data_IF_567837009217
#
_entry.id   IF_567837009217
#
_cell.length_a   1.000
_cell.length_b   1.000
_cell.length_c   1.000
_cell.angle_alpha   90.00
_cell.angle_beta   90.00
_cell.angle_gamma   90.00
#
_symmetry.space_group_name_H-M   'P 1'
#
loop_
_entity.id
_entity.type
_entity.pdbx_description
1 polymer ?
#
# COMPACT_ATOMS: atom_id res chain seq x y z
N UNK A 1 -31.90 22.91 34.29
CA UNK A 1 -31.16 21.64 33.62
C UNK A 1 -31.28 21.39 32.63
N UNK A 2 -30.35 21.98 31.46
CA UNK A 2 -30.22 22.27 30.00
C UNK A 2 -30.10 20.57 29.25
N UNK A 3 -31.04 20.16 28.77
CA UNK A 3 -30.11 18.75 27.89
C UNK A 3 -29.28 19.69 27.39
N UNK A 4 -28.03 19.13 27.20
CA UNK A 4 -27.24 19.37 25.91
C UNK A 4 -27.19 18.39 25.08
N UNK A 5 -28.41 18.08 24.56
CA UNK A 5 -28.39 17.53 23.26
C UNK A 5 -26.58 17.64 22.35
N UNK A 6 -26.20 15.93 22.61
CA UNK A 6 -24.94 15.95 21.98
C UNK A 6 -25.47 15.76 20.62
N UNK A 7 -24.42 16.58 19.78
CA UNK A 7 -24.60 16.84 18.16
C UNK A 7 -23.97 15.58 18.16
N UNK A 8 -24.23 14.37 17.45
CA UNK A 8 -23.39 13.28 16.34
C UNK A 8 -22.70 14.37 15.71
N UNK A 9 -21.28 14.28 15.22
CA UNK A 9 -20.45 14.98 14.38
C UNK A 9 -21.51 14.54 12.85
N UNK A 10 -22.13 15.55 12.00
CA UNK A 10 -22.58 15.21 10.95
C UNK A 10 -21.29 15.36 10.06
N UNK A 11 -20.43 14.39 9.96
CA UNK A 11 -19.41 14.58 8.60
C UNK A 11 -20.33 14.21 7.31
N UNK A 12 -21.10 15.76 7.29
CA UNK A 12 -21.21 16.23 6.07
C UNK A 12 -20.16 15.73 4.83
N UNK A 13 -20.91 15.14 4.05
CA UNK A 13 -19.70 14.76 2.87
C UNK A 13 -18.49 16.42 2.38
N UNK A 14 -17.35 16.16 3.23
CA UNK A 14 -16.55 17.05 2.90
C UNK A 14 -15.95 16.51 1.68
N UNK A 15 -15.94 17.17 0.36
CA UNK A 15 -15.59 17.44 -0.27
C UNK A 15 -13.61 18.09 0.35
N UNK A 16 -12.87 17.39 -0.71
CA UNK A 16 -11.29 16.98 -0.19
C UNK A 16 -11.27 18.75 0.17
N UNK A 17 -10.86 19.19 1.20
CA UNK A 17 -10.18 20.13 1.97
C UNK A 17 -8.93 21.03 0.81
N UNK A 18 -9.19 22.15 0.92
CA UNK A 18 -8.03 22.93 -0.36
C UNK A 18 -6.85 22.17 0.26
N UNK A 19 -6.44 22.03 1.67
CA UNK A 19 -4.94 21.66 1.45
C UNK A 19 -4.89 20.24 1.45
N UNK A 20 -5.81 19.32 1.23
CA UNK A 20 -5.82 17.76 0.73
C UNK A 20 -5.49 17.82 -0.99
N UNK A 21 -6.40 18.53 -1.32
CA UNK A 21 -6.22 19.10 -2.93
C UNK A 21 -4.98 19.20 -3.09
N UNK A 22 -4.56 20.53 -1.82
CA UNK A 22 -2.85 20.78 -2.58
C UNK A 22 -1.95 19.72 -2.36
N UNK A 23 -2.44 18.87 -1.77
CA UNK A 23 -0.94 17.52 -1.16
C UNK A 23 -1.60 16.33 -2.72
N UNK A 24 -2.32 16.54 -3.11
CA UNK A 24 -2.56 15.64 -4.55
C UNK A 24 -2.01 16.34 -5.54
N UNK A 25 -2.14 17.57 -5.44
CA UNK A 25 -1.87 18.11 -6.58
C UNK A 25 -0.13 18.21 -6.96
N UNK A 26 0.05 18.31 -5.61
CA UNK A 26 1.87 17.98 -5.55
C UNK A 26 2.17 16.41 -5.97
N UNK A 27 1.25 15.92 -5.39
CA UNK A 27 2.16 14.56 -5.76
C UNK A 27 1.70 13.92 -7.08
N UNK A 28 0.32 14.55 -7.56
CA UNK A 28 0.14 14.37 -9.26
C UNK A 28 1.45 15.23 -10.12
N UNK A 29 2.05 16.22 -9.68
CA UNK A 29 2.87 17.06 -10.38
C UNK A 29 4.02 16.44 -10.49
N UNK A 30 4.25 15.98 -9.30
CA UNK A 30 5.81 14.72 -9.17
C UNK A 30 5.55 13.83 -9.85
N UNK A 31 4.46 13.22 -10.21
CA UNK A 31 4.46 11.83 -10.64
C UNK A 31 4.42 12.29 -12.29
N UNK A 32 3.79 13.16 -12.79
CA UNK A 32 3.51 14.22 -13.97
C UNK A 32 5.16 14.31 -14.40
N UNK A 33 6.24 14.94 -13.65
CA UNK A 33 7.54 15.01 -13.62
C UNK A 33 8.32 14.31 -14.32
N UNK A 34 7.66 12.85 -13.25
CA UNK A 34 8.50 12.11 -13.28
C UNK A 34 8.72 11.19 -14.68
N UNK A 35 6.93 10.96 -15.57
CA UNK A 35 6.90 10.54 -16.78
C UNK A 35 7.60 11.68 -17.82
N UNK A 36 6.84 12.65 -17.61
CA UNK A 36 7.82 13.64 -18.49
C UNK A 36 9.67 13.46 -18.86
N UNK A 37 10.31 13.55 -17.19
CA UNK A 37 11.49 13.69 -17.51
C UNK A 37 12.24 12.02 -17.87
N UNK A 38 11.31 11.31 -17.48
CA UNK A 38 12.05 10.09 -17.94
C UNK A 38 11.44 9.71 -19.92
N UNK A 39 9.97 10.17 -19.96
CA UNK A 39 9.71 9.78 -21.50
C UNK A 39 10.17 10.57 -22.73
N UNK A 40 10.58 12.53 -21.99
CA UNK A 40 11.24 13.15 -22.85
C UNK A 40 12.56 12.65 -23.54
N UNK A 41 13.56 12.10 -22.21
CA UNK A 41 14.84 11.71 -21.87
C UNK A 41 14.81 10.33 -23.00
N UNK A 42 14.20 9.36 -22.63
CA UNK A 42 13.90 8.20 -23.85
C UNK A 42 13.51 9.01 -25.37
N UNK A 43 12.44 9.46 -25.61
CA UNK A 43 11.68 9.67 -26.63
C UNK A 43 12.40 10.62 -27.70
N UNK A 44 13.34 11.52 -26.78
CA UNK A 44 14.19 13.03 -27.49
C UNK A 44 15.07 12.90 -27.72
N UNK A 45 15.74 12.12 -26.62
CA UNK A 45 17.33 11.90 -26.70
C UNK A 45 18.20 10.59 -27.07
N UNK A 46 16.85 9.48 -26.03
CA UNK A 46 17.77 8.15 -26.33
C UNK A 46 17.70 7.77 -27.80
N UNK A 47 16.08 7.65 -27.92
CA UNK A 47 15.68 6.56 -29.58
C UNK A 47 15.99 7.51 -30.41
N UNK A 48 16.39 8.93 -30.65
CA UNK A 48 16.98 9.68 -31.87
C UNK A 48 18.72 9.63 -31.85
N UNK A 49 19.56 9.77 -30.59
CA UNK A 49 20.64 8.89 -30.51
C UNK A 49 21.03 7.24 -31.33
N UNK A 50 19.70 6.56 -31.22
CA UNK A 50 20.22 5.32 -31.56
C UNK A 50 21.43 4.11 -31.48
N UNK A 51 21.57 4.78 -29.69
CA UNK A 51 22.52 3.94 -29.30
C UNK A 51 21.90 2.62 -29.18
N UNK A 52 23.45 1.70 -29.43
CA UNK A 52 23.88 0.51 -29.58
C UNK A 52 24.14 -0.53 -28.28
N UNK A 53 24.02 -1.52 -28.05
CA UNK A 53 24.75 -2.14 -26.72
C UNK A 53 24.94 -3.37 -27.21
N UNK A 54 25.92 -4.10 -27.52
CA UNK A 54 26.04 -5.71 -27.78
C UNK A 54 25.64 -5.87 -28.98
N UNK A 55 25.36 -5.07 -29.70
CA UNK A 55 24.47 -4.99 -31.46
C UNK A 55 23.03 -4.72 -31.19
N UNK A 56 22.47 -4.71 -30.03
CA UNK A 56 20.85 -4.31 -30.16
C UNK A 56 20.55 -3.29 -29.75
N UNK A 57 19.83 -2.44 -30.32
CA UNK A 57 19.00 -1.31 -30.41
C UNK A 57 19.04 -0.78 -28.70
N UNK A 58 19.56 -0.17 -27.80
CA UNK A 58 19.12 0.94 -26.52
C UNK A 58 18.22 1.62 -27.15
N UNK A 59 16.74 1.67 -26.26
CA UNK A 59 16.26 3.22 -27.23
C UNK A 59 14.59 2.57 -26.60
N UNK A 60 13.27 2.61 -27.06
CA UNK A 60 12.19 2.56 -26.75
C UNK A 60 11.56 0.96 -26.03
N UNK A 61 12.27 0.62 -26.49
CA UNK A 61 12.04 -1.08 -25.95
C UNK A 61 12.33 -1.38 -24.69
N UNK A 62 14.12 -0.85 -24.06
CA UNK A 62 14.08 -1.21 -22.70
C UNK A 62 13.62 0.13 -21.75
N UNK A 63 13.35 1.36 -22.29
CA UNK A 63 12.67 2.35 -21.24
C UNK A 63 11.31 1.65 -21.51
N UNK A 64 10.32 1.21 -22.28
CA UNK A 64 9.10 0.75 -21.86
C UNK A 64 9.14 -0.33 -21.15
N UNK A 65 10.13 -1.29 -21.02
CA UNK A 65 10.28 -2.47 -20.77
C UNK A 65 10.68 -1.71 -18.76
N UNK A 66 11.52 -0.70 -18.52
CA UNK A 66 11.62 -0.44 -17.43
C UNK A 66 10.22 0.33 -16.71
N UNK A 67 9.68 1.49 -17.75
CA UNK A 67 8.42 0.65 -17.23
C UNK A 67 7.29 0.33 -17.09
N UNK A 68 7.24 -0.37 -17.93
CA UNK A 68 6.36 -1.74 -17.33
C UNK A 68 6.79 -2.40 -15.86
N UNK A 69 8.49 -2.47 -16.04
CA UNK A 69 8.86 -3.91 -14.65
C UNK A 69 8.15 -2.69 -13.11
N UNK A 70 8.21 -0.83 -12.84
CA UNK A 70 7.51 -0.34 -12.43
C UNK A 70 5.96 -0.63 -12.26
N UNK A 71 5.65 -0.60 -13.26
CA UNK A 71 4.16 -1.19 -13.01
C UNK A 71 3.82 -2.13 -12.22
N UNK A 72 4.41 -2.91 -13.10
CA UNK A 72 4.38 -4.69 -12.11
C UNK A 72 4.62 -4.96 -11.40
N UNK A 73 6.40 -4.28 -10.42
CA UNK A 73 6.37 -4.21 -8.90
C UNK A 73 5.74 -3.42 -7.98
N UNK A 74 5.13 -2.21 -8.45
CA UNK A 74 4.02 -1.59 -7.85
C UNK A 74 2.52 -3.01 -7.05
N UNK A 75 2.58 -3.95 -8.15
CA UNK A 75 1.51 -5.08 -7.80
C UNK A 75 2.19 -5.86 -7.06
N UNK A 76 3.85 -6.33 -6.40
CA UNK A 76 3.85 -7.21 -5.90
C UNK A 76 3.37 -7.16 -4.48
N UNK A 77 3.16 -7.67 -4.00
CA UNK A 77 1.89 -8.28 -2.50
C UNK A 77 2.44 -7.39 -0.95
N UNK A 78 3.75 -7.48 -1.35
CA UNK A 78 4.05 -6.77 0.34
C UNK A 78 3.75 -5.35 -0.07
N UNK A 79 4.15 -5.09 -1.25
CA UNK A 79 3.81 -3.29 -1.33
C UNK A 79 2.26 -2.96 -1.16
N UNK A 80 1.18 -3.81 -1.69
CA UNK A 80 -0.45 -3.71 -1.75
C UNK A 80 -0.39 -4.22 -0.15
N UNK A 81 -0.05 -4.93 0.68
CA UNK A 81 -0.21 -5.15 1.96
C UNK A 81 0.56 -3.82 2.63
N UNK A 82 1.78 -3.57 2.53
CA UNK A 82 2.16 -2.38 3.37
C UNK A 82 1.41 -1.25 3.31
N UNK A 83 1.38 -0.82 1.80
CA UNK A 83 0.65 0.10 1.43
C UNK A 83 -1.39 0.51 1.90
N UNK A 84 -2.07 -0.96 1.97
CA UNK A 84 -2.96 -1.41 1.94
C UNK A 84 -3.53 -1.08 4.16
N UNK A 85 -2.96 -1.96 4.48
CA UNK A 85 -2.69 -2.09 5.68
C UNK A 85 -1.90 -0.32 6.99
N UNK A 86 -1.19 0.30 6.08
CA UNK A 86 -0.99 1.52 6.67
C UNK A 86 -2.20 2.41 6.93
N UNK A 87 -2.68 2.54 5.40
CA UNK A 87 -3.98 3.40 4.79
C UNK A 87 -4.86 2.74 6.06
N UNK A 88 -5.26 2.05 6.24
CA UNK A 88 -6.33 1.30 7.47
C UNK A 88 -5.73 2.07 8.62
N UNK A 89 -4.78 1.79 9.30
CA UNK A 89 -4.13 2.11 10.90
C UNK A 89 -4.20 3.48 10.75
N UNK A 90 -3.83 4.68 9.78
CA UNK A 90 -4.25 5.94 9.87
C UNK A 90 -5.25 6.34 9.94
N UNK A 91 -6.62 5.86 8.73
CA UNK A 91 -7.51 5.99 8.89
C UNK A 91 -8.38 5.53 10.58
N UNK A 92 -8.06 4.40 11.12
CA UNK A 92 -8.55 3.80 12.48
C UNK A 92 -8.38 4.98 13.28
N UNK A 93 -6.87 6.02 13.18
CA UNK A 93 -6.64 7.20 14.24
C UNK A 93 -7.08 8.00 13.56
N UNK A 94 -8.23 8.34 12.37
CA UNK A 94 -9.08 9.54 12.08
C UNK A 94 -8.59 10.81 11.00
N UNK A 95 -7.45 10.03 10.48
CA UNK A 95 -6.57 10.31 9.50
C UNK A 95 -7.30 10.16 7.64
N UNK A 96 -7.06 11.07 6.98
CA UNK A 96 -7.37 10.83 5.78
C UNK A 96 -5.59 10.77 4.67
N UNK A 97 -4.99 9.57 4.47
CA UNK A 97 -3.86 9.69 4.74
C UNK A 97 -3.76 9.35 2.96
N UNK A 98 -3.98 10.17 2.05
CA UNK A 98 -4.19 9.69 0.75
C UNK A 98 -2.03 9.99 -0.04
N UNK A 99 -1.31 10.09 0.76
CA UNK A 99 0.13 10.05 0.58
C UNK A 99 1.28 9.09 0.47
N UNK A 100 -0.11 7.66 1.19
CA UNK A 100 1.05 6.35 1.95
C UNK A 100 1.55 6.18 0.54
N UNK A 101 0.62 5.50 -0.38
CA UNK A 101 1.52 4.88 -1.60
C UNK A 101 2.68 5.27 -1.79
N UNK A 102 2.41 6.93 -2.65
CA UNK A 102 3.63 7.89 -2.63
C UNK A 102 4.95 7.83 -2.29
N UNK A 103 4.61 8.28 -1.03
CA UNK A 103 5.86 8.32 -0.08
C UNK A 103 6.81 6.80 0.16
N UNK A 104 5.73 5.81 -0.21
CA UNK A 104 6.17 4.29 0.18
C UNK A 104 7.07 3.70 -1.35
N UNK A 105 6.74 4.24 -2.40
CA UNK A 105 6.98 4.23 -3.76
C UNK A 105 8.24 4.86 -3.78
N UNK A 106 7.99 5.67 -3.20
CA UNK A 106 9.64 7.13 -3.70
C UNK A 106 10.90 6.58 -2.79
N UNK A 107 10.61 6.41 -1.78
CA UNK A 107 11.37 5.53 -0.91
C UNK A 107 11.75 4.64 -1.83
N UNK A 108 10.79 3.69 -1.97
CA UNK A 108 11.53 2.34 -2.87
C UNK A 108 12.65 2.54 -4.01
N UNK A 109 12.29 3.52 -4.92
CA UNK A 109 12.28 4.40 -5.70
C UNK A 109 13.85 4.86 -5.81
N UNK A 110 14.23 5.43 -4.44
CA UNK A 110 14.96 5.83 -4.09
C UNK A 110 17.27 4.89 -3.96
N UNK A 111 16.61 3.91 -3.82
CA UNK A 111 17.40 2.72 -3.36
C UNK A 111 17.74 2.37 -5.12
N UNK A 112 16.66 1.73 -6.02
CA UNK A 112 16.64 1.79 -7.33
C UNK A 112 17.30 2.94 -8.22
N UNK A 113 17.42 3.81 -8.01
CA UNK A 113 17.66 5.07 -8.50
C UNK A 113 18.89 5.22 -8.26
N UNK A 114 19.55 4.93 -6.82
CA UNK A 114 20.95 5.17 -6.29
C UNK A 114 21.75 4.27 -6.76
N UNK A 115 20.96 2.81 -6.81
CA UNK A 115 22.03 1.53 -7.07
C UNK A 115 22.44 1.85 -8.91
N UNK A 116 21.64 2.40 -10.03
CA UNK A 116 21.52 3.06 -10.78
C UNK A 116 22.30 3.64 -11.06
N UNK A 117 22.74 4.80 -10.59
CA UNK A 117 23.36 6.03 -10.60
C UNK A 117 24.96 5.31 -10.17
N UNK A 118 25.08 4.53 -8.90
CA UNK A 118 26.55 3.71 -8.83
C UNK A 118 27.09 2.88 -9.47
N UNK A 119 26.65 2.24 -10.88
CA UNK A 119 26.04 1.64 -11.84
C UNK A 119 26.72 2.72 -12.89
N UNK A 120 26.37 3.63 -12.97
CA UNK A 120 26.83 4.52 -14.09
C UNK A 120 27.92 5.43 -14.21
N UNK A 121 28.16 5.16 -12.74
CA UNK A 121 29.27 5.89 -12.98
C UNK A 121 30.87 4.67 -12.81
N UNK A 122 30.08 3.45 -12.72
CA UNK A 122 31.04 2.35 -12.67
C UNK A 122 31.69 1.92 -11.29
N UNK A 123 31.15 2.32 -10.25
CA UNK A 123 31.54 1.90 -9.38
C UNK A 123 31.47 0.03 -9.05
N UNK A 124 33.06 -0.10 -9.58
CA UNK A 124 33.77 -1.50 -10.02
C UNK A 124 33.66 -2.49 -8.58
N UNK A 125 32.82 -1.64 -7.40
CA UNK A 125 33.11 -2.67 -6.40
C UNK A 125 31.30 -3.13 -6.04
N UNK A 126 30.70 -2.73 -6.78
CA UNK A 126 28.98 -2.76 -7.00
C UNK A 126 28.23 -3.61 -8.18
N UNK A 127 29.60 -3.09 -9.47
CA UNK A 127 28.95 -3.64 -10.42
C UNK A 127 29.49 -5.35 -10.67
N UNK A 128 30.63 -6.17 -10.12
CA UNK A 128 30.60 -7.44 -9.91
C UNK A 128 29.89 -8.21 -9.01
N UNK A 129 29.66 -7.48 -7.88
CA UNK A 129 28.75 -8.73 -6.41
C UNK A 129 26.79 -8.22 -7.08
N UNK A 130 26.37 -6.98 -8.03
CA UNK A 130 25.44 -7.10 -9.17
C UNK A 130 25.18 -8.35 -9.94
N UNK A 131 26.08 -8.46 -10.61
CA UNK A 131 26.00 -9.48 -11.70
C UNK A 131 26.31 -10.58 -11.48
N UNK A 132 27.38 -11.48 -10.36
CA UNK A 132 26.86 -12.60 -9.59
C UNK A 132 25.56 -12.57 -8.91
N UNK A 133 25.11 -13.26 -9.08
CA UNK A 133 23.66 -14.13 -8.26
C UNK A 133 24.11 -14.52 -6.96
N UNK A 134 25.52 -15.14 -6.79
CA UNK A 134 25.77 -15.53 -5.99
C UNK A 134 26.44 -15.14 -4.61
N UNK A 135 27.29 -13.59 -4.94
CA UNK A 135 27.63 -12.53 -4.63
C UNK A 135 26.97 -12.49 -2.61
N UNK A 136 28.34 -12.22 -2.18
CA UNK A 136 27.67 -11.53 -0.62
C UNK A 136 26.95 -10.80 -0.71
N UNK A 137 26.62 -9.60 -1.57
CA UNK A 137 25.75 -8.15 -1.58
C UNK A 137 24.75 -8.66 -2.28
N UNK A 138 24.22 -9.64 -3.19
CA UNK A 138 23.24 -10.22 -3.45
C UNK A 138 22.40 -10.76 -2.07
N UNK A 139 23.13 -11.98 -1.58
CA UNK A 139 22.99 -12.63 -0.40
C UNK A 139 22.59 -11.66 1.09
N UNK A 140 23.38 -11.01 1.52
CA UNK A 140 23.29 -9.89 2.52
C UNK A 140 21.63 -9.28 2.15
N UNK A 141 21.65 -8.78 1.38
CA UNK A 141 20.64 -7.52 0.80
C UNK A 141 19.29 -8.20 0.67
N UNK A 142 19.58 -9.84 0.14
CA UNK A 142 18.05 -10.18 -0.13
C UNK A 142 17.81 -10.46 1.26
N UNK A 143 18.50 -11.07 2.07
CA UNK A 143 17.89 -11.45 3.29
C UNK A 143 17.79 -11.07 4.32
N UNK A 144 18.20 -9.88 4.26
CA UNK A 144 17.70 -8.08 4.85
C UNK A 144 16.69 -7.64 4.89
N UNK A 145 16.64 -7.71 3.42
CA UNK A 145 15.09 -6.90 2.52
C UNK A 145 13.79 -8.00 2.84
N UNK A 146 13.95 -8.90 2.65
CA UNK A 146 12.90 -9.98 2.76
C UNK A 146 12.89 -10.55 3.99
N UNK A 147 13.45 -10.03 4.85
CA UNK A 147 13.51 -10.36 6.42
C UNK A 147 12.68 -9.19 7.30
N UNK A 148 12.89 -7.74 6.71
CA UNK A 148 12.75 -6.87 6.75
C UNK A 148 10.84 -6.42 6.47
N UNK A 149 10.32 -6.89 5.37
CA UNK A 149 9.40 -7.23 4.46
C UNK A 149 8.47 -7.44 5.34
N UNK A 150 8.81 -9.30 5.60
CA UNK A 150 8.18 -10.14 6.03
C UNK A 150 7.90 -9.79 7.66
N UNK A 151 8.76 -9.44 8.41
CA UNK A 151 8.55 -8.94 9.63
C UNK A 151 7.47 -7.68 9.47
N UNK A 152 7.80 -6.35 8.53
CA UNK A 152 6.97 -5.87 9.00
C UNK A 152 5.09 -6.46 8.56
N UNK A 153 4.80 -6.92 7.74
CA UNK A 153 3.72 -7.35 6.90
C UNK A 153 3.27 -8.11 8.64
N UNK A 154 4.02 -8.94 9.54
CA UNK A 154 3.75 -9.77 10.22
C UNK A 154 3.07 -8.36 11.49
N UNK A 155 3.92 -7.64 11.67
CA UNK A 155 3.70 -6.81 13.06
C UNK A 155 2.40 -5.98 11.91
N UNK A 156 2.24 -5.36 11.06
CA UNK A 156 1.14 -4.73 10.53
C UNK A 156 -0.50 -5.39 11.24
N UNK A 157 -0.02 -6.62 10.05
CA UNK A 157 -1.19 -7.90 10.25
C UNK A 157 -1.88 -8.20 11.89
N UNK A 158 -0.81 -8.38 13.16
CA UNK A 158 -1.18 -8.27 14.11
C UNK A 158 -1.77 -6.87 15.03
N UNK A 159 -1.09 -5.74 14.13
CA UNK A 159 -2.25 -4.41 14.62
C UNK A 159 -3.35 -4.49 13.66
N UNK A 160 -3.84 -4.62 12.51
CA UNK A 160 -4.92 -4.86 12.11
C UNK A 160 -5.80 -6.35 12.90
N UNK A 161 -5.65 -7.50 12.95
CA UNK A 161 -6.24 -8.09 13.71
C UNK A 161 -6.85 -7.69 14.99
N UNK A 162 -6.11 -6.93 16.39
CA UNK A 162 -6.33 -6.47 17.10
C UNK A 162 -7.71 -5.04 16.85
N UNK A 163 -7.34 -4.36 15.76
CA UNK A 163 -8.65 -3.64 15.26
C UNK A 163 -9.63 -4.62 14.94
N UNK A 164 -9.44 -5.21 14.28
CA UNK A 164 -10.54 -6.55 13.84
C UNK A 164 -11.19 -7.03 14.61
N UNK A 165 -10.57 -7.84 16.10
CA UNK A 165 -11.26 -7.81 17.13
C UNK A 165 -12.01 -7.23 17.95
N UNK A 166 -11.48 -5.96 17.96
CA UNK A 166 -12.35 -4.54 18.87
C UNK A 166 -13.62 -4.61 17.71
N UNK A 167 -13.61 -4.45 16.52
CA UNK A 167 -14.74 -4.02 15.42
C UNK A 167 -15.88 -5.21 16.02
N UNK A 168 -15.00 -6.27 16.00
CA UNK A 168 -16.13 -7.51 16.60
C UNK A 168 -17.14 -7.65 17.57
N UNK A 169 -16.24 -7.22 18.37
CA UNK A 169 -16.40 -6.77 19.45
C UNK A 169 -17.84 -5.95 19.90
N UNK A 170 -17.29 -5.04 19.42
CA UNK A 170 -18.64 -4.15 19.50
C UNK A 170 -19.92 -4.24 18.38
N UNK A 171 -19.43 -5.04 17.33
CA UNK A 171 -20.87 -5.78 16.40
C UNK A 171 -21.50 -7.10 17.08
N UNK A 172 -20.54 -7.43 17.97
CA UNK A 172 -21.02 -8.48 18.40
C UNK A 172 -22.68 -8.07 19.90
N UNK A 173 -21.95 -6.83 20.57
CA UNK A 173 -22.44 -6.41 21.57
C UNK A 173 -23.73 -5.52 20.97
N UNK A 174 -23.44 -5.14 19.49
CA UNK A 174 -25.00 -3.94 18.93
C UNK A 174 -25.95 -5.24 18.62
N UNK A 175 -25.44 -6.57 18.70
CA UNK A 175 -26.56 -7.83 17.72
C UNK A 175 -27.30 -8.31 19.15
N UNK A 176 -26.90 -7.64 20.66
CA UNK A 176 -27.33 -8.16 21.75
C UNK A 176 -27.91 -7.34 22.24
N UNK A 177 -28.10 -5.90 22.04
CA UNK A 177 -28.85 -4.79 22.26
C UNK A 177 -28.38 -4.43 23.39
N UNK A 178 -27.27 -4.41 23.63
CA UNK A 178 -26.43 -4.07 24.84
C UNK A 178 -25.70 -2.90 24.94
N UNK A 179 -26.13 -1.49 24.04
CA UNK A 179 -25.30 -0.57 24.08
C UNK A 179 -24.73 0.32 25.52
N UNK A 180 -23.40 0.25 26.09
CA UNK A 180 -22.55 0.36 26.66
C UNK A 180 -21.62 1.37 26.26
N UNK A 181 -21.43 3.17 26.07
CA UNK A 181 -20.89 3.33 25.26
C UNK A 181 -19.70 3.56 26.10
N UNK A 182 -19.78 3.84 27.57
CA UNK A 182 -18.64 3.68 28.44
C UNK A 182 -18.00 2.94 28.72
N UNK A 183 -18.64 1.61 28.78
CA UNK A 183 -17.80 0.21 29.01
C UNK A 183 -17.01 0.00 27.65
N UNK A 184 -17.73 0.33 26.23
CA UNK A 184 -16.88 0.14 25.31
C UNK A 184 -15.59 1.24 25.26
N UNK A 185 -16.03 2.47 25.59
CA UNK A 185 -14.97 3.42 25.58
C UNK A 185 -13.62 2.69 26.56
N UNK A 186 -13.98 2.31 27.56
CA UNK A 186 -12.98 1.41 28.28
C UNK A 186 -12.69 0.12 28.05
N UNK A 187 -13.33 -0.60 27.49
CA UNK A 187 -12.57 -1.47 26.90
C UNK A 187 -11.56 -1.12 25.75
N UNK A 188 -12.16 0.02 24.96
CA UNK A 188 -11.12 0.48 23.86
C UNK A 188 -9.92 0.90 24.74
N UNK A 189 -9.83 1.37 25.10
CA UNK A 189 -8.83 2.02 26.31
C UNK A 189 -8.01 1.42 26.85
N UNK A 190 -8.93 -0.38 27.60
CA UNK A 190 -8.33 -1.46 28.24
C UNK A 190 -6.85 -2.29 27.40
N UNK A 191 -6.24 -1.49 26.44
CA UNK A 191 -5.61 -2.17 25.04
C UNK A 191 -4.32 -2.27 26.36
N UNK A 192 -4.64 -3.16 27.18
CA UNK A 192 -3.51 -3.64 28.47
C UNK A 192 -1.98 -4.17 27.95
N UNK A 193 -2.56 -5.16 26.94
CA UNK A 193 -1.41 -6.40 26.64
C UNK A 193 -0.62 -5.77 25.23
N UNK A 194 -1.68 -6.10 24.43
CA UNK A 194 -1.72 -5.02 22.51
C UNK A 194 -0.95 -3.89 22.25
N UNK A 195 -1.90 -3.07 23.48
CA UNK A 195 -1.30 -1.62 23.49
C UNK A 195 0.58 -1.26 24.16
N UNK A 196 0.62 -1.99 24.97
CA UNK A 196 1.83 -2.37 25.58
C UNK A 196 3.06 -2.57 24.77
N UNK A 197 2.76 -4.12 24.28
CA UNK A 197 4.16 -4.44 22.72
C UNK A 197 3.82 -3.51 21.61
N UNK A 198 2.38 -3.72 20.83
CA UNK A 198 2.16 -2.86 19.57
C UNK A 198 1.80 -1.41 19.95
N UNK A 199 2.14 -0.50 21.15
CA UNK A 199 1.16 1.02 21.10
C UNK A 199 2.62 1.94 20.36
N UNK A 200 3.87 1.24 20.89
CA UNK A 200 5.39 1.84 20.57
C UNK A 200 5.27 1.95 19.18
N UNK A 201 5.41 0.67 18.00
CA UNK A 201 5.02 0.52 17.07
C UNK A 201 3.61 1.25 16.35
N UNK A 202 2.80 1.57 16.61
CA UNK A 202 1.84 2.04 16.76
C UNK A 202 1.89 3.69 16.40
N UNK A 203 2.68 4.17 17.46
CA UNK A 203 3.59 5.56 17.39
C UNK A 203 4.56 5.97 16.89
N UNK A 204 4.78 4.66 15.84
CA UNK A 204 5.95 4.98 14.54
C UNK A 204 5.63 5.37 13.60
N UNK A 205 4.66 4.77 12.85
CA UNK A 205 3.67 5.27 11.63
C UNK A 205 2.33 5.97 11.74
N UNK A 206 2.46 7.22 12.10
CA UNK A 206 1.91 8.28 12.60
C UNK A 206 1.35 9.57 11.54
N UNK A 207 1.96 9.13 10.27
CA UNK A 207 1.90 9.91 9.29
C UNK A 207 2.68 9.47 8.08
N UNK A 208 1.32 9.74 6.87
CA UNK A 208 1.99 8.89 5.20
C UNK A 208 3.65 9.54 4.80
N UNK A 209 4.08 10.38 5.35
CA UNK A 209 5.14 10.36 5.06
C UNK A 209 6.55 9.43 5.70
N UNK A 210 5.73 8.50 6.80
CA UNK A 210 6.50 7.59 7.40
C UNK A 210 6.78 6.37 6.61
N UNK A 211 6.27 6.11 5.61
CA UNK A 211 6.26 5.30 4.80
C UNK A 211 7.65 5.79 3.67
N UNK A 212 7.92 6.55 3.90
CA UNK A 212 9.09 7.09 3.06
C UNK A 212 10.29 6.06 2.91
N UNK A 213 10.74 5.88 4.53
CA UNK A 213 11.88 4.96 5.02
C UNK A 213 11.70 3.60 5.28
N UNK A 214 10.19 3.11 4.87
CA UNK A 214 9.97 1.58 4.98
C UNK A 214 10.07 1.21 3.53
N UNK A 215 9.52 2.17 3.10
CA UNK A 215 9.73 2.11 0.88
C UNK A 215 11.51 1.75 0.49
N UNK A 216 12.01 2.58 1.49
CA UNK A 216 13.88 2.69 1.42
C UNK A 216 14.15 0.73 1.50
N UNK A 217 13.50 0.76 2.97
CA UNK A 217 13.89 -0.73 3.68
C UNK A 217 13.67 -1.63 2.35
N UNK A 218 11.95 -1.26 2.03
CA UNK A 218 11.55 -2.51 1.34
C UNK A 218 12.60 -2.37 -0.27
N UNK A 219 13.15 -1.11 -0.80
CA UNK A 219 13.65 -1.31 -2.14
C UNK A 219 14.79 -2.02 -1.36
N UNK A 220 15.74 -1.55 -0.78
CA UNK A 220 16.63 -3.06 -0.58
C UNK A 220 17.22 -4.39 -0.77
N UNK A 221 15.72 -4.76 -0.62
CA UNK A 221 15.13 -6.00 -1.57
C UNK A 221 15.51 -6.31 -2.65
N UNK A 222 16.68 -7.13 -2.81
CA UNK A 222 17.72 -7.19 -4.08
C UNK A 222 17.08 -7.59 -5.51
N UNK A 223 15.86 -8.21 -5.34
CA UNK A 223 15.18 -8.75 -6.65
C UNK A 223 15.03 -8.32 -7.50
N UNK A 224 14.45 -6.76 -6.99
CA UNK A 224 13.71 -5.44 -8.17
C UNK A 224 15.14 -4.49 -8.39
N UNK A 225 15.81 -4.49 -7.66
CA UNK A 225 16.95 -3.55 -7.36
C UNK A 225 17.77 -3.92 -8.68
N UNK A 226 17.99 -5.61 -8.69
CA UNK A 226 18.69 -6.60 -9.41
C UNK A 226 17.93 -6.51 -11.27
N UNK A 227 16.74 -6.48 -11.24
CA UNK A 227 15.76 -6.28 -12.36
C UNK A 227 16.71 -5.11 -13.17
N UNK A 228 16.35 -3.64 -12.57
CA UNK A 228 16.69 -3.11 -13.31
C UNK A 228 18.06 -2.87 -13.49
N UNK A 229 18.78 -3.13 -12.29
CA UNK A 229 20.66 -3.07 -12.40
C UNK A 229 20.81 -4.13 -13.54
N UNK A 230 20.59 -5.53 -14.13
CA UNK A 230 20.05 -5.72 -14.68
C UNK A 230 20.00 -5.73 -16.04
N UNK A 231 19.00 -4.51 -16.62
CA UNK A 231 18.39 -3.99 -17.38
C UNK A 231 19.97 -2.57 -17.81
N UNK A 232 20.50 -2.15 -16.97
CA UNK A 232 21.48 -1.07 -17.05
C UNK A 232 22.60 -1.76 -17.14
N UNK A 233 22.84 -3.16 -16.80
CA UNK A 233 24.53 -3.90 -16.43
C UNK A 233 24.04 -4.49 -18.23
N UNK A 234 23.08 -5.20 -18.62
CA UNK A 234 22.82 -5.82 -20.00
C UNK A 234 23.12 -4.31 -20.88
N UNK A 235 22.38 -3.31 -20.26
CA UNK A 235 23.44 -1.99 -21.05
C UNK A 235 24.79 -1.63 -21.02
N UNK A 236 25.11 -1.58 -19.93
CA UNK A 236 26.67 -1.39 -19.30
C UNK A 236 27.98 -2.72 -19.87
N UNK A 237 27.83 -3.67 -19.76
CA UNK A 237 28.73 -4.49 -19.79
C UNK A 237 28.69 -5.33 -21.36
N UNK A 238 27.70 -4.89 -22.04
CA UNK A 238 27.96 -4.30 -23.60
C UNK A 238 28.39 -3.11 -23.87
N UNK A 239 28.40 -2.21 -22.67
CA UNK A 239 28.68 -0.66 -23.66
C UNK A 239 30.01 -0.05 -22.41
N UNK A 240 31.05 -0.71 -22.53
CA UNK A 240 31.48 0.62 -22.74
C UNK A 240 31.41 2.14 -23.50
N UNK A 241 30.25 2.56 -23.10
CA UNK A 241 29.82 4.14 -23.86
C UNK A 241 28.60 4.50 -23.97
N UNK A 242 27.99 3.76 -23.21
CA UNK A 242 26.35 4.68 -22.69
C UNK A 242 26.18 6.13 -21.64
N UNK A 243 25.70 7.14 -22.79
CA UNK A 243 26.10 8.03 -21.61
C UNK A 243 24.99 8.26 -20.33
N UNK A 244 25.34 8.97 -19.50
CA UNK A 244 24.67 8.88 -18.26
C UNK A 244 23.27 9.14 -18.13
N UNK A 245 22.50 9.74 -19.28
CA UNK A 245 21.11 10.21 -19.16
C UNK A 245 20.36 8.92 -19.63
N UNK A 246 21.49 8.00 -20.58
CA UNK A 246 20.00 6.65 -20.90
C UNK A 246 20.38 5.97 -19.79
N UNK A 247 21.18 5.71 -19.26
CA UNK A 247 20.99 4.77 -17.86
C UNK A 247 19.99 5.58 -17.15
N UNK A 248 20.15 6.86 -16.51
CA UNK A 248 19.19 6.89 -15.83
C UNK A 248 18.16 7.34 -16.12
N UNK A 249 17.98 7.38 -17.01
CA UNK A 249 16.41 7.33 -18.04
C UNK A 249 15.75 6.03 -17.29
N UNK A 250 16.05 4.78 -17.01
CA UNK A 250 15.33 4.04 -16.99
C UNK A 250 14.88 3.58 -15.24
N UNK A 251 15.68 3.92 -14.24
CA UNK A 251 15.07 4.20 -12.89
C UNK A 251 14.01 5.35 -12.61
N UNK A 252 14.05 6.11 -14.14
CA UNK A 252 13.56 7.55 -13.90
C UNK A 252 11.87 7.06 -14.13
N UNK A 253 11.64 6.27 -14.79
CA UNK A 253 10.79 5.58 -15.82
C UNK A 253 10.17 4.46 -14.78
N UNK A 254 10.56 3.56 -14.33
CA UNK A 254 10.31 2.81 -12.71
C UNK A 254 9.67 3.44 -12.40
N UNK A 255 10.88 4.46 -11.37
CA UNK A 255 9.46 5.57 -10.21
C UNK A 255 8.60 5.80 -10.84
N UNK A 256 8.09 6.30 -11.81
CA UNK A 256 7.55 6.76 -12.54
C UNK A 256 6.24 6.29 -12.24
N UNK A 257 6.18 4.87 -13.25
CA UNK A 257 5.46 4.26 -13.42
C UNK A 257 4.61 3.47 -11.50
N UNK A 258 5.87 2.77 -10.49
CA UNK A 258 5.56 2.41 -9.35
C UNK A 258 4.72 4.07 -8.53
N UNK A 259 5.21 5.19 -8.54
CA UNK A 259 4.50 5.73 -8.06
C UNK A 259 3.08 6.39 -8.51
N UNK A 260 2.55 5.90 -9.63
CA UNK A 260 1.47 6.01 -9.87
C UNK A 260 0.62 4.75 -9.79
N UNK A 261 0.58 3.68 -9.61
CA UNK A 261 0.13 2.59 -9.08
C UNK A 261 0.04 2.47 -7.45
N UNK A 262 0.96 3.22 -6.77
CA UNK A 262 1.34 3.02 -5.20
C UNK A 262 -0.06 3.78 -4.97
N UNK A 263 0.13 5.44 -5.68
CA UNK A 263 -0.38 6.50 -5.19
C UNK A 263 -2.07 5.80 -5.66
N UNK A 264 -2.24 5.61 -6.78
CA UNK A 264 -3.80 5.11 -7.14
C UNK A 264 -4.05 4.07 -5.95
N UNK A 265 -3.41 2.68 -5.47
CA UNK A 265 -3.80 2.17 -4.72
C UNK A 265 -3.92 2.71 -3.17
N UNK A 266 -3.02 3.85 -2.42
CA UNK A 266 -3.28 3.97 -1.40
C UNK A 266 -4.47 5.28 -1.59
N UNK A 267 -4.58 6.19 -2.71
CA UNK A 267 -6.10 6.91 -2.93
C UNK A 267 -6.88 6.05 -3.12
N UNK A 268 -7.05 5.10 -3.62
CA UNK A 268 -8.24 4.33 -3.93
C UNK A 268 -8.90 3.81 -2.80
N UNK A 269 -8.13 3.31 -1.80
CA UNK A 269 -8.15 3.10 -0.06
C UNK A 269 -9.06 3.76 0.29
N UNK A 270 -8.72 4.97 0.40
CA UNK A 270 -9.01 6.55 1.13
C UNK A 270 -10.66 6.73 0.61
N UNK A 271 -10.70 6.66 -1.16
CA UNK A 271 -12.15 6.74 -1.12
C UNK A 271 -13.17 5.84 -1.15
N UNK A 272 -12.61 4.45 -1.51
CA UNK A 272 -13.49 3.33 -1.22
C UNK A 272 -14.14 3.52 0.26
N UNK A 273 -13.21 3.66 1.07
CA UNK A 273 -13.42 4.11 2.24
C UNK A 273 -14.70 5.13 2.90
N UNK A 274 -14.27 6.43 2.13
CA UNK A 274 -14.98 7.47 1.75
C UNK A 274 -16.51 7.14 1.45
N UNK A 275 -16.74 6.52 0.28
CA UNK A 275 -18.04 6.49 -0.10
C UNK A 275 -18.83 5.38 0.85
N UNK A 276 -18.05 4.49 1.59
CA UNK A 276 -19.07 3.37 2.99
C UNK A 276 -19.81 4.66 3.94
N UNK A 277 -19.58 5.50 3.75
CA UNK A 277 -20.13 6.37 5.23
C UNK A 277 -21.51 7.21 5.37
N UNK A 278 -22.19 6.51 4.10
CA UNK A 278 -23.67 7.32 4.13
C UNK A 278 -24.76 6.50 5.15
N UNK A 279 -24.00 5.31 5.73
CA UNK A 279 -24.61 4.58 6.61
C UNK A 279 -24.10 4.21 8.03
N UNK A 280 -24.30 3.89 9.60
CA UNK A 280 -23.61 2.99 10.65
C UNK A 280 -23.13 1.83 10.28
N UNK A 281 -24.16 1.36 9.74
CA UNK A 281 -24.73 -0.49 9.68
C UNK A 281 -23.15 -0.16 8.68
N UNK A 282 -23.21 -0.15 7.49
CA UNK A 282 -22.19 0.06 6.28
C UNK A 282 -21.07 -0.05 6.59
N UNK A 283 -20.59 1.04 7.64
CA UNK A 283 -19.63 1.73 7.74
C UNK A 283 -18.89 0.18 8.37
N UNK A 284 -19.17 -0.47 9.37
CA UNK A 284 -18.97 -1.80 10.27
C UNK A 284 -18.70 -2.87 9.42
N UNK A 285 -19.62 -3.59 8.85
CA UNK A 285 -19.43 -4.55 7.66
C UNK A 285 -18.53 -4.35 6.33
N UNK A 286 -17.88 -2.90 5.85
CA UNK A 286 -17.07 -2.68 4.97
C UNK A 286 -15.97 -2.26 5.69
N UNK A 287 -15.50 -2.09 7.12
CA UNK A 287 -14.86 -2.16 7.67
C UNK A 287 -14.29 -3.65 7.66
N UNK A 288 -15.37 -4.29 8.20
CA UNK A 288 -14.64 -5.73 8.84
C UNK A 288 -14.61 -6.65 7.61
N UNK A 289 -15.18 -6.42 6.57
CA UNK A 289 -14.75 -6.84 5.36
C UNK A 289 -13.12 -6.37 4.77
N UNK A 290 -13.10 -5.57 4.75
CA UNK A 290 -11.50 -5.64 3.92
C UNK A 290 -10.75 -5.07 5.13
N UNK A 291 -10.79 -4.84 6.56
CA UNK A 291 -9.83 -5.48 7.41
C UNK A 291 -9.70 -6.54 7.62
N UNK A 292 -10.16 -7.85 7.52
CA UNK A 292 -10.25 -9.26 7.48
C UNK A 292 -9.49 -9.48 6.31
N UNK A 293 -9.72 -8.92 5.01
CA UNK A 293 -9.29 -9.06 3.65
C UNK A 293 -7.98 -8.89 3.50
N UNK A 294 -7.80 -7.51 4.71
CA UNK A 294 -5.91 -6.90 4.16
C UNK A 294 -5.07 -8.07 5.48
N UNK A 295 -5.78 -8.26 6.35
CA UNK A 295 -4.71 -9.23 7.48
C UNK A 295 -4.45 -10.38 6.80
N UNK A 296 -5.70 -10.76 5.88
CA UNK A 296 -5.43 -12.28 5.39
C UNK A 296 -4.64 -12.18 4.62
N UNK A 297 -4.32 -10.63 3.53
CA UNK A 297 -3.29 -10.72 2.54
C UNK A 297 -2.42 -10.94 3.09
N UNK A 298 -1.69 -9.84 4.01
CA UNK A 298 -0.65 -9.63 4.92
C UNK A 298 0.25 -10.87 5.29
N UNK A 299 -0.84 -11.79 6.07
CA UNK A 299 -0.04 -13.31 6.74
C UNK A 299 0.17 -13.89 5.56
N UNK A 300 -0.37 -13.74 4.50
CA UNK A 300 -0.61 -15.17 3.62
C UNK A 300 1.15 -14.30 2.60
N UNK A 301 1.42 -13.48 2.67
CA UNK A 301 2.65 -12.97 1.57
C UNK A 301 3.15 -12.78 2.88
N UNK A 302 3.83 -12.60 4.30
CA UNK A 302 4.60 -12.58 4.89
C UNK A 302 5.23 -14.03 5.46
N UNK A 303 4.04 -15.00 5.18
CA UNK A 303 4.30 -16.37 5.89
C UNK A 303 4.72 -16.29 4.35
N UNK A 304 4.38 -16.51 3.00
CA UNK A 304 5.43 -16.81 1.27
C UNK A 304 6.96 -16.21 1.54
N UNK A 305 7.45 -14.76 1.89
CA UNK A 305 8.34 -14.56 2.13
C UNK A 305 9.18 -14.98 2.98
N UNK A 306 8.58 -14.82 4.40
CA UNK A 306 9.71 -15.77 5.40
C UNK A 306 9.76 -16.79 5.33
N UNK A 307 8.72 -17.91 4.68
CA UNK A 307 8.66 -19.64 4.28
C UNK A 307 10.35 -19.46 3.61
N UNK A 308 10.08 -19.07 2.03
CA UNK A 308 10.49 -18.90 0.87
C UNK A 308 12.04 -18.48 1.62
N UNK A 309 11.94 -17.70 2.52
CA UNK A 309 13.74 -17.28 2.89
C UNK A 309 14.63 -18.08 4.00
N UNK A 310 13.58 -18.79 4.67
CA UNK A 310 14.12 -20.08 5.31
C UNK A 310 14.54 -21.51 4.21
N UNK A 311 13.50 -21.49 3.41
CA UNK A 311 13.61 -22.69 2.71
C UNK A 311 14.91 -22.53 2.01
N UNK A 312 15.59 -21.31 1.14
CA UNK A 312 16.58 -20.55 0.68
C UNK A 312 17.96 -20.86 1.30
N UNK A 313 17.47 -20.48 2.99
CA UNK A 313 18.75 -20.43 3.44
C UNK A 313 18.81 -21.66 4.60
N UNK A 314 18.63 -22.42 4.36
CA UNK A 314 18.24 -23.40 5.30
C UNK A 314 18.37 -25.05 4.30
N UNK A 315 18.36 -24.45 3.07
CA UNK A 315 18.86 -25.34 1.98
C UNK A 315 17.24 -26.51 1.94
N UNK A 316 15.81 -26.29 2.14
CA UNK A 316 14.86 -27.14 2.52
C UNK A 316 14.55 -27.52 1.31
N UNK A 317 14.54 -28.97 1.14
CA UNK A 317 14.25 -29.64 -0.43
C UNK A 317 12.81 -30.39 0.20
N UNK A 318 11.98 -30.27 -1.11
CA UNK A 318 10.72 -31.16 -1.04
C UNK A 318 9.24 -30.76 -1.85
N UNK A 319 8.75 -31.58 -2.13
CA UNK A 319 7.52 -30.96 -3.10
C UNK A 319 6.63 -29.95 -2.38
N UNK A 320 6.98 -29.38 -1.57
CA UNK A 320 5.94 -28.21 -0.62
C UNK A 320 7.15 -27.03 -0.68
N UNK A 321 8.46 -26.95 -0.56
CA UNK A 321 9.38 -26.14 -0.36
C UNK A 321 9.76 -25.38 -2.08
N UNK A 322 9.99 -26.82 -2.99
CA UNK A 322 10.19 -26.41 -4.24
C UNK A 322 9.29 -25.67 -4.87
N UNK A 323 7.45 -25.95 -4.75
CA UNK A 323 6.89 -25.29 -5.23
C UNK A 323 6.52 -23.91 -4.75
N UNK A 324 6.94 -23.32 -3.06
CA UNK A 324 6.65 -22.19 -2.71
C UNK A 324 7.67 -21.36 -2.99
N UNK A 325 8.94 -21.68 -3.39
CA UNK A 325 10.22 -21.66 -4.30
C UNK A 325 9.97 -21.14 -5.26
N UNK A 326 8.83 -21.75 -6.04
CA UNK A 326 8.63 -21.19 -7.15
C UNK A 326 7.65 -20.73 -7.81
N UNK A 327 6.69 -20.12 -6.16
CA UNK A 327 5.92 -18.63 -6.70
C UNK A 327 6.30 -17.92 -6.96
N UNK A 328 5.48 -17.48 -8.19
CA UNK A 328 6.23 -15.81 -8.36
C UNK A 328 5.33 -14.94 -8.10
N UNK A 329 5.91 -14.42 -6.92
CA UNK A 329 5.30 -12.82 -6.09
C UNK A 329 4.29 -12.16 -6.85
N UNK A 330 4.93 -12.17 -8.54
CA UNK A 330 4.00 -11.08 -9.35
C UNK A 330 2.61 -11.60 -9.39
N UNK A 331 2.80 -13.29 -9.39
CA UNK A 331 1.40 -13.88 -9.93
C UNK A 331 0.25 -13.98 -8.53
N UNK A 332 0.80 -13.73 -7.77
CA UNK A 332 0.34 -13.55 -6.30
C UNK A 332 0.23 -12.04 -5.75
N UNK A 333 0.63 -11.53 -6.72
CA UNK A 333 -0.07 -9.57 -6.87
C UNK A 333 -1.29 -9.42 -7.57
N UNK A 334 -1.44 -10.53 -9.15
CA UNK A 334 -2.31 -9.90 -9.10
C UNK A 334 -3.58 -10.79 -8.87
N UNK A 335 -3.33 -11.96 -8.09
CA UNK A 335 -4.27 -12.71 -7.90
C UNK A 335 -5.11 -11.95 -6.56
N UNK A 336 -3.97 -11.26 -5.97
CA UNK A 336 -4.85 -10.28 -4.73
C UNK A 336 -5.69 -9.15 -5.39
N UNK A 337 -5.08 -8.15 -6.36
CA UNK A 337 -5.85 -7.62 -6.99
C UNK A 337 -7.01 -7.62 -7.61
N UNK A 338 -7.40 -9.24 -8.26
CA UNK A 338 -8.52 -9.75 -8.75
C UNK A 338 -9.12 -10.45 -7.87
N UNK A 339 -8.82 -10.29 -6.35
CA UNK A 339 -9.31 -10.57 -5.27
C UNK A 339 -9.91 -9.33 -4.60
N UNK A 340 -9.85 -8.45 -4.97
CA UNK A 340 -10.13 -6.62 -4.47
C UNK A 340 -10.80 -6.64 -5.21
N UNK A 341 -10.06 -5.98 -6.96
CA UNK A 341 -11.77 -5.89 -7.43
C UNK A 341 -13.33 -7.10 -7.09
N UNK A 342 -12.67 -8.23 -7.53
CA UNK A 342 -14.00 -9.50 -6.95
C UNK A 342 -14.75 -9.08 -5.62
N UNK A 343 -14.03 -9.12 -4.60
CA UNK A 343 -14.43 -8.81 -3.47
C UNK A 343 -15.74 -7.17 -3.31
N UNK A 344 -15.13 -6.23 -3.92
CA UNK A 344 -15.67 -5.03 -4.48
C UNK A 344 -16.69 -5.50 -5.20
N UNK A 345 -16.86 -6.17 -6.46
CA UNK A 345 -17.70 -6.12 -7.24
C UNK A 345 -19.36 -7.14 -6.43
N UNK A 346 -18.48 -7.77 -5.71
CA UNK A 346 -19.93 -8.57 -4.99
C UNK A 346 -20.46 -7.58 -4.07
N UNK A 347 -19.58 -6.71 -3.31
CA UNK A 347 -20.42 -5.49 -2.29
C UNK A 347 -20.78 -5.07 -2.99
N UNK A 348 -21.07 -4.30 -4.03
CA UNK A 348 -21.45 -3.55 -5.36
C UNK A 348 -22.72 -4.35 -5.41
N UNK A 349 -22.84 -5.10 -5.85
CA UNK A 349 -23.94 -6.36 -6.39
C UNK A 349 -24.86 -7.15 -5.20
N UNK A 350 -24.17 -7.04 -3.77
CA UNK A 350 -24.73 -7.28 -2.31
C UNK A 350 -25.57 -6.00 -2.36
N UNK A 351 -24.64 -4.75 -2.75
CA UNK A 351 -25.57 -3.06 -2.32
C UNK A 351 -26.57 -3.32 -3.47
N UNK A 352 -26.42 -3.73 -4.75
CA UNK A 352 -27.86 -3.39 -5.84
C UNK A 352 -28.71 -3.97 -5.62
N UNK A 353 -28.68 -5.40 -5.47
CA UNK A 353 -29.53 -6.15 -5.28
C UNK A 353 -30.25 -6.58 -3.96
N UNK A 354 -29.50 -6.83 -2.77
CA UNK A 354 -29.87 -6.72 -1.42
C UNK A 354 -30.88 -6.18 -0.58
N UNK A 355 -31.20 -5.08 -1.16
CA UNK A 355 -32.30 -4.55 -0.82
C UNK A 355 -31.85 -3.74 0.76
N UNK A 356 -30.79 -3.54 1.41
CA UNK A 356 -30.23 -3.70 2.93
C UNK A 356 -31.13 -2.48 3.19
N UNK A 357 -31.07 -1.27 2.46
CA UNK A 357 -31.64 0.11 2.93
C UNK A 357 -33.13 -0.39 3.85
N UNK A 358 -33.75 -1.11 3.22
CA UNK A 358 -35.07 -1.14 3.57
C UNK A 358 -35.52 -2.08 4.35
N UNK A 359 -33.99 -2.96 5.05
CA UNK A 359 -34.30 -3.61 6.37
C UNK A 359 -34.04 -2.98 7.90
N UNK A 360 -33.20 -1.87 7.36
CA UNK A 360 -32.41 -1.24 8.48
C UNK A 360 -32.73 0.54 9.05
N UNK A 361 -33.99 0.89 8.12
CA UNK A 361 -34.32 2.09 8.04
C UNK A 361 -35.23 2.26 9.79
N UNK A 362 -34.46 3.38 10.38
CA UNK A 362 -35.91 2.75 11.56
C UNK A 362 -37.20 3.03 11.01
N UNK A 363 -37.76 2.67 11.75
CA UNK A 363 -39.21 3.33 11.46
C UNK A 363 -38.79 4.92 12.02
N UNK A 364 -39.40 5.81 11.00
CA UNK A 364 -39.13 7.21 11.95
C UNK A 364 -40.78 6.65 12.47
N UNK A 365 -40.70 7.40 13.91
CA UNK A 365 -41.76 7.45 14.83
C UNK A 365 -42.51 8.34 14.36
N UNK A 366 -43.80 8.37 14.20
CA UNK A 366 -44.64 9.15 13.19
C UNK A 366 -45.79 8.86 14.29
N UNK A 367 -45.48 9.13 15.50
CA UNK A 367 -46.61 9.58 16.67
C UNK A 367 -45.72 10.03 18.00
N UNK A 368 -44.93 10.60 17.61
CA UNK A 368 -44.58 11.64 19.07
C UNK A 368 -46.07 12.68 19.28
N UNK A 369 -46.94 12.49 20.12
CA UNK A 369 -47.78 13.32 20.55
C UNK A 369 -47.54 15.03 20.58
N UNK A 370 -48.14 15.78 20.49
CA UNK A 370 -47.70 17.20 20.34
C UNK A 370 -47.54 17.99 21.51
N UNK A 371 -46.43 18.98 21.78
CA UNK A 371 -46.63 19.01 23.21
C UNK A 371 -47.46 20.45 23.54
N UNK A 372 -48.66 20.11 24.37
CA UNK A 372 -49.32 20.82 24.91
C UNK A 372 -49.07 21.97 24.99
N UNK A 373 -49.78 23.32 24.12
CA UNK A 373 -49.82 24.68 23.76
C UNK A 373 -49.79 25.40 25.22
N UNK A 374 -48.37 25.96 25.63
CA UNK A 374 -48.80 26.78 26.67
C UNK A 374 -49.53 28.38 26.40
N UNK A 375 -50.87 27.88 27.24
CA UNK A 375 -51.21 29.22 27.66
C UNK A 375 -50.74 30.76 27.89
N UNK A 376 -50.32 31.61 27.09
CA UNK A 376 -49.51 32.84 27.32
C UNK A 376 -50.94 33.47 27.69
N UNK A 377 -50.65 33.97 29.40
CA UNK A 377 -51.69 35.32 29.93
C UNK A 377 -51.67 36.48 29.33
N UNK A 378 -52.55 37.16 28.95
CA UNK A 378 -52.46 38.28 28.23
C UNK A 378 -51.86 40.00 28.90
#
# INVERSE_FOLDING_TARGET
MASTAFRVPRTRFSFLTPAEWGRLGVMLAVIVALHLIGGFTLLLIVEPARLNVGGKAFGLGVGLTAYALGLRHAFDADHIAAIDNTTRKLMSDGQRPLAVGFFFSLGHSTVVFTLAVLLAIGAKAIAGPVEDDSSALHHYTGVIGTSISGIFLYLIAGLNIAVLIAILRVFQQLRRGAFDEAELERQLNSRGFVNRFLGRFTRTITTSWHLYPIGLLFGLGFDTATEIALLVLAGTSAAAGLPWYAILCLPVLFAAGMCLLDTIDGSFMNFAYGWAFSHPVRKIYYNLTITALSVVVALLIGSIELLGLFADQLNWHGPFWDRLSGLDLNTIGFAIVALFITTWAIALLIWHFGHIEEKWTPATVEGAPEPPKSNQPR
#
